data_IF_808334915863
#
_entry.id   IF_808334915863
#
_cell.length_a   1.000
_cell.length_b   1.000
_cell.length_c   1.000
_cell.angle_alpha   90.00
_cell.angle_beta   90.00
_cell.angle_gamma   90.00
#
_symmetry.space_group_name_H-M   'P 1'
#
loop_
_entity.id
_entity.type
_entity.pdbx_description
1 polymer ?
#
# COMPACT_ATOMS: atom_id res chain seq x y z
N UNK A 1 8.91 -60.64 55.07
CA UNK A 1 8.19 -60.22 54.93
C UNK A 1 7.82 -58.93 55.61
N UNK A 2 8.05 -57.63 54.65
CA UNK A 2 7.80 -57.94 52.74
C UNK A 2 8.37 -56.10 52.92
N UNK A 3 9.93 -55.99 52.19
CA UNK A 3 10.28 -54.18 51.90
C UNK A 3 9.13 -54.08 51.01
N UNK A 4 8.10 -53.42 50.90
CA UNK A 4 7.71 -52.43 49.94
C UNK A 4 8.57 -51.51 49.10
N UNK A 5 8.90 -51.42 47.69
CA UNK A 5 9.88 -50.89 47.10
C UNK A 5 8.52 -49.55 46.42
N UNK A 6 8.81 -48.46 47.15
CA UNK A 6 8.18 -47.35 46.53
C UNK A 6 8.73 -46.86 44.79
N UNK A 7 8.00 -47.12 43.90
CA UNK A 7 8.86 -46.66 42.48
C UNK A 7 9.41 -45.68 42.52
N UNK A 8 10.13 -45.34 42.24
CA UNK A 8 11.50 -44.15 41.49
C UNK A 8 10.76 -43.28 40.26
N UNK A 9 10.09 -42.26 41.00
CA UNK A 9 9.08 -41.50 40.24
C UNK A 9 10.57 -40.78 39.30
N UNK A 10 10.93 -41.11 37.82
CA UNK A 10 11.96 -40.81 37.29
C UNK A 10 11.72 -39.15 36.95
N UNK A 11 11.82 -38.31 37.93
CA UNK A 11 11.49 -37.15 37.48
C UNK A 11 12.61 -36.51 38.70
N UNK A 12 13.62 -36.42 38.35
CA UNK A 12 14.52 -35.65 39.06
C UNK A 12 13.96 -33.99 39.61
N UNK A 13 14.52 -33.69 40.80
CA UNK A 13 14.26 -32.28 41.74
C UNK A 13 14.22 -31.12 40.71
N UNK A 14 15.23 -31.42 39.40
CA UNK A 14 15.41 -29.94 38.71
C UNK A 14 13.99 -29.72 37.86
N UNK A 15 13.17 -30.75 37.89
CA UNK A 15 11.83 -30.45 36.82
C UNK A 15 10.78 -29.44 37.38
N UNK A 16 11.29 -29.35 38.77
CA UNK A 16 10.22 -28.41 39.89
C UNK A 16 10.68 -27.13 39.91
N UNK A 17 11.89 -26.98 39.27
CA UNK A 17 12.17 -25.28 39.76
C UNK A 17 11.68 -24.29 38.40
N UNK A 18 10.74 -23.52 39.11
CA UNK A 18 10.45 -22.18 38.15
C UNK A 18 11.92 -21.31 38.01
N UNK A 19 12.48 -21.53 36.57
CA UNK A 19 13.77 -20.76 36.29
C UNK A 19 13.80 -19.05 36.41
N UNK A 20 12.23 -18.65 36.72
CA UNK A 20 12.00 -17.69 36.96
C UNK A 20 11.64 -17.03 38.29
N UNK A 21 12.19 -16.07 38.72
CA UNK A 21 11.97 -15.38 40.21
C UNK A 21 11.84 -13.49 40.17
N UNK A 22 10.86 -13.28 41.09
CA UNK A 22 10.81 -12.35 41.04
C UNK A 22 12.10 -11.29 40.30
N UNK A 23 12.60 -11.80 41.10
CA UNK A 23 14.15 -10.89 41.15
C UNK A 23 14.88 -11.29 39.73
N UNK A 24 14.65 -12.65 39.02
CA UNK A 24 14.92 -12.69 37.79
C UNK A 24 13.71 -13.18 36.71
N UNK A 25 12.89 -12.09 36.32
CA UNK A 25 11.55 -12.38 35.49
C UNK A 25 12.13 -12.93 34.36
N UNK A 26 11.41 -13.61 33.58
CA UNK A 26 10.93 -14.00 32.22
C UNK A 26 11.38 -13.06 31.01
N UNK A 27 12.90 -13.56 29.98
CA UNK A 27 12.84 -12.05 29.09
C UNK A 27 11.93 -11.87 28.35
N UNK A 28 11.44 -10.61 27.89
CA UNK A 28 10.30 -10.26 27.22
C UNK A 28 10.62 -10.45 25.92
N UNK A 29 9.82 -11.43 25.38
CA UNK A 29 9.90 -11.89 23.95
C UNK A 29 8.96 -10.59 23.03
N UNK A 30 9.82 -9.78 22.15
CA UNK A 30 9.12 -8.72 21.58
C UNK A 30 8.60 -9.54 20.45
N UNK A 31 7.36 -9.37 19.88
CA UNK A 31 6.53 -10.30 19.25
C UNK A 31 7.05 -9.65 17.54
N UNK A 32 7.07 -11.11 16.98
CA UNK A 32 7.57 -10.59 15.65
C UNK A 32 7.24 -9.61 14.53
N UNK A 33 6.43 -8.67 15.16
CA UNK A 33 5.59 -7.93 13.86
C UNK A 33 5.89 -6.68 15.00
N UNK A 34 6.75 -6.62 16.11
CA UNK A 34 6.77 -5.17 16.89
C UNK A 34 7.89 -4.08 15.76
N UNK A 35 7.34 -2.91 16.01
CA UNK A 35 7.80 -1.95 15.25
C UNK A 35 8.91 -1.29 16.06
N UNK A 36 10.20 -1.78 15.29
CA UNK A 36 11.82 -1.29 15.96
C UNK A 36 12.10 -0.48 15.32
N UNK A 37 13.13 0.19 16.19
CA UNK A 37 14.05 1.50 15.65
C UNK A 37 14.86 1.56 14.53
N UNK A 38 14.52 0.36 13.99
CA UNK A 38 15.29 -0.77 12.41
C UNK A 38 13.97 -0.50 11.73
N UNK A 39 13.21 -0.69 11.80
CA UNK A 39 11.82 -0.72 10.86
C UNK A 39 11.57 0.78 9.94
N UNK A 40 11.54 0.51 8.79
CA UNK A 40 11.47 1.86 7.82
C UNK A 40 10.01 2.41 8.18
N UNK A 41 10.05 3.63 8.70
CA UNK A 41 8.82 4.72 8.96
C UNK A 41 8.54 4.65 7.00
N UNK A 42 7.14 3.96 6.92
CA UNK A 42 6.34 4.18 5.87
C UNK A 42 6.65 6.05 5.40
N UNK A 43 7.35 6.63 5.30
CA UNK A 43 6.61 8.25 4.95
C UNK A 43 6.01 7.75 3.94
N UNK A 44 5.11 8.08 4.53
CA UNK A 44 3.54 8.44 3.67
C UNK A 44 3.74 9.63 3.05
N UNK A 45 4.78 10.21 2.56
CA UNK A 45 4.18 11.72 1.82
C UNK A 45 2.76 11.62 1.14
N UNK A 46 1.84 12.79 1.05
CA UNK A 46 1.02 12.59 0.46
C UNK A 46 1.28 12.75 -1.92
N UNK A 47 1.85 12.33 -1.73
CA UNK A 47 2.49 11.97 -3.18
C UNK A 47 1.51 10.62 -3.58
N UNK A 48 0.61 10.02 -3.32
CA UNK A 48 0.31 9.06 -3.57
C UNK A 48 -1.27 9.92 -4.44
N UNK A 49 -1.17 10.57 -3.48
CA UNK A 49 -2.63 11.35 -3.44
C UNK A 49 -2.84 12.72 -4.63
N UNK A 50 -0.93 12.92 -4.60
CA UNK A 50 -1.02 14.25 -5.31
C UNK A 50 -1.21 13.79 -7.39
N UNK A 51 -0.19 11.98 -6.53
CA UNK A 51 -0.44 11.75 -8.50
C UNK A 51 -1.86 11.02 -8.43
N UNK A 52 -2.46 10.39 -7.71
CA UNK A 52 -3.96 10.12 -8.09
C UNK A 52 -4.63 11.20 -8.73
N UNK A 53 -4.79 12.57 -7.99
CA UNK A 53 -5.43 13.69 -8.32
C UNK A 53 -4.82 14.21 -9.96
N UNK A 54 -3.84 14.12 -9.66
CA UNK A 54 -3.26 14.31 -11.46
C UNK A 54 -3.69 13.53 -12.45
N UNK A 55 -3.66 12.34 -12.13
CA UNK A 55 -4.18 11.04 -13.11
C UNK A 55 -5.75 11.62 -13.70
N UNK A 56 -6.29 12.04 -12.51
CA UNK A 56 -7.91 12.29 -13.12
C UNK A 56 -8.25 13.53 -13.41
N UNK A 57 -7.32 14.77 -12.78
CA UNK A 57 -7.26 15.77 -13.26
C UNK A 57 -7.13 16.33 -14.71
N UNK A 58 -5.77 15.46 -14.83
CA UNK A 58 -5.34 15.92 -16.50
C UNK A 58 -6.38 15.07 -17.55
N UNK A 59 -6.89 14.31 -17.39
CA UNK A 59 -7.58 13.83 -18.32
C UNK A 59 -8.65 14.55 -18.62
N UNK A 60 -9.53 15.52 -17.33
CA UNK A 60 -10.55 16.55 -18.19
C UNK A 60 -9.93 17.50 -18.46
N UNK A 61 -8.62 17.98 -18.07
CA UNK A 61 -7.69 19.22 -19.07
C UNK A 61 -7.89 18.47 -20.62
N UNK A 62 -7.11 17.27 -20.86
CA UNK A 62 -6.98 16.78 -22.14
C UNK A 62 -7.93 17.39 -22.95
N UNK A 63 -9.11 16.75 -21.82
CA UNK A 63 -10.75 16.57 -22.92
C UNK A 63 -11.23 18.04 -23.66
N UNK A 64 -10.83 18.89 -22.41
CA UNK A 64 -11.28 19.93 -22.57
C UNK A 64 -10.32 21.11 -23.97
N UNK A 65 -8.99 20.67 -23.20
CA UNK A 65 -7.95 21.18 -24.92
C UNK A 65 -8.22 20.66 -25.71
N UNK A 66 -8.76 18.99 -26.30
CA UNK A 66 -8.75 18.55 -27.43
C UNK A 66 -9.81 19.02 -27.77
N UNK A 67 -10.88 19.08 -27.31
CA UNK A 67 -12.36 19.62 -28.21
C UNK A 67 -12.53 20.57 -28.20
N UNK A 68 -11.95 21.79 -27.14
CA UNK A 68 -12.31 23.11 -27.60
C UNK A 68 -10.95 23.40 -28.48
N UNK A 69 -9.41 23.02 -29.18
CA UNK A 69 -9.20 23.04 -29.99
C UNK A 69 -9.81 22.50 -31.28
N UNK A 70 -10.49 21.54 -31.22
CA UNK A 70 -11.51 20.57 -32.33
C UNK A 70 -12.52 21.71 -33.23
N UNK A 71 -13.04 22.00 -31.68
CA UNK A 71 -14.08 23.31 -31.86
C UNK A 71 -14.06 24.86 -32.35
N UNK A 72 -12.43 24.81 -31.91
CA UNK A 72 -11.98 26.42 -32.61
C UNK A 72 -11.37 26.31 -34.11
N UNK A 73 -10.77 25.10 -34.88
CA UNK A 73 -10.69 24.50 -36.51
C UNK A 73 -12.19 24.33 -37.05
N UNK A 74 -13.55 23.88 -36.23
CA UNK A 74 -14.87 23.73 -36.84
C UNK A 74 -15.12 24.42 -36.61
N UNK A 75 -15.60 26.02 -35.71
CA UNK A 75 -16.27 26.77 -35.71
C UNK A 75 -15.99 28.50 -35.96
N UNK A 76 -14.35 28.35 -36.20
CA UNK A 76 -13.70 30.11 -36.69
C UNK A 76 -13.30 29.64 -38.12
N UNK A 77 -12.60 28.69 -38.37
CA UNK A 77 -11.95 28.53 -39.83
C UNK A 77 -12.79 27.82 -40.85
N UNK A 78 -14.17 27.83 -40.15
CA UNK A 78 -15.69 27.62 -41.30
C UNK A 78 -15.38 26.08 -41.49
N UNK A 79 -14.86 25.50 -40.82
CA UNK A 79 -15.23 23.82 -40.83
C UNK A 79 -15.03 22.70 -41.34
N UNK A 80 -15.51 21.74 -41.52
CA UNK A 80 -15.01 20.20 -42.80
C UNK A 80 -16.26 20.63 -43.69
N UNK A 81 -17.33 21.86 -43.79
CA UNK A 81 -17.83 21.65 -44.97
C UNK A 81 -17.42 22.88 -45.66
N UNK A 82 -16.15 23.13 -45.38
CA UNK A 82 -14.96 24.23 -46.44
C UNK A 82 -13.93 22.99 -47.11
N UNK A 83 -13.87 21.74 -46.56
CA UNK A 83 -13.20 20.88 -47.31
C UNK A 83 -13.64 19.96 -47.80
N UNK A 84 -15.14 19.99 -47.60
CA UNK A 84 -15.90 18.70 -48.45
C UNK A 84 -16.50 19.46 -49.79
N UNK A 85 -17.02 20.62 -49.71
CA UNK A 85 -18.07 21.40 -50.86
C UNK A 85 -17.31 22.57 -51.58
N UNK A 86 -16.50 23.34 -50.91
CA UNK A 86 -15.49 24.32 -51.53
C UNK A 86 -14.41 24.16 -52.69
N UNK A 87 -14.18 22.98 -52.57
CA UNK A 87 -13.49 21.85 -53.12
C UNK A 87 -13.88 21.34 -54.40
N UNK A 88 -15.30 20.95 -54.09
CA UNK A 88 -15.98 20.32 -55.71
C UNK A 88 -16.75 21.37 -56.76
N UNK A 89 -16.72 22.35 -55.57
CA UNK A 89 -17.97 23.73 -56.68
C UNK A 89 -16.83 24.50 -57.16
N UNK A 90 -15.65 24.30 -57.34
CA UNK A 90 -14.44 24.65 -58.11
C UNK A 90 -14.19 24.14 -59.66
N UNK A 91 -15.11 23.35 -60.16
CA UNK A 91 -15.54 23.12 -61.60
C UNK A 91 -16.56 23.85 -62.24
#
# INVERSE_FOLDING_TARGET
>A
MSTTESPASGIGPVEGASLYTPDNPAPLIEPPRARTKKTPKSTRGNFEMVAWLFMRLSGVVLVVLVLGHLLIQLVLDGGVSKIGFAFVAGR
#
